data_IF_136997028648
#
_entry.id   IF_136997028648
#
_cell.length_a   1.000
_cell.length_b   1.000
_cell.length_c   1.000
_cell.angle_alpha   90.00
_cell.angle_beta   90.00
_cell.angle_gamma   90.00
#
_symmetry.space_group_name_H-M   'P 1'
#
loop_
_entity.id
_entity.type
_entity.pdbx_description
1 polymer ?
#
# COMPACT_ATOMS: atom_id res chain seq x y z
N UNK A 1 -31.25 -51.47 39.18
CA UNK A 1 -31.28 -50.42 38.64
C UNK A 1 -29.67 -50.05 38.54
N UNK A 2 -29.11 -49.81 37.48
CA UNK A 2 -29.25 -48.96 36.11
C UNK A 2 -28.55 -48.84 35.11
N UNK A 3 -27.49 -49.54 34.21
CA UNK A 3 -26.67 -49.02 34.28
C UNK A 3 -27.05 -47.94 32.87
N UNK A 4 -25.59 -47.04 32.25
CA UNK A 4 -25.48 -46.75 30.94
C UNK A 4 -24.13 -45.83 30.97
N UNK A 5 -23.29 -46.18 31.01
CA UNK A 5 -22.02 -45.29 29.80
C UNK A 5 -22.49 -44.84 28.61
N UNK A 6 -22.72 -43.96 28.79
CA UNK A 6 -22.89 -42.91 27.46
C UNK A 6 -21.90 -43.46 26.91
N UNK A 7 -21.56 -43.43 25.83
CA UNK A 7 -20.48 -43.43 24.70
C UNK A 7 -20.43 -42.45 23.87
N UNK A 8 -19.50 -42.18 23.11
CA UNK A 8 -19.59 -41.21 21.60
C UNK A 8 -20.37 -41.18 20.64
N UNK A 9 -20.82 -39.88 20.15
CA UNK A 9 -19.98 -40.08 18.72
C UNK A 9 -19.28 -38.45 18.82
N UNK A 10 -17.80 -38.93 17.98
CA UNK A 10 -17.89 -38.91 16.89
C UNK A 10 -18.15 -37.28 15.90
N UNK A 11 -17.38 -36.55 16.15
CA UNK A 11 -17.21 -35.03 15.57
C UNK A 11 -15.92 -34.80 14.94
N UNK A 12 -15.50 -35.70 14.69
CA UNK A 12 -14.36 -35.08 13.30
C UNK A 12 -14.78 -33.77 12.87
N UNK A 13 -14.51 -32.65 12.89
CA UNK A 13 -14.67 -31.25 12.79
C UNK A 13 -12.34 -31.09 12.71
N UNK A 14 -12.23 -31.61 11.13
CA UNK A 14 -11.04 -31.25 10.59
C UNK A 14 -11.37 -29.78 9.55
N UNK A 15 -11.62 -28.88 10.46
CA UNK A 15 -11.27 -27.31 9.70
C UNK A 15 -9.74 -27.50 9.55
N UNK A 16 -9.43 -27.89 8.40
CA UNK A 16 -8.31 -28.12 7.83
C UNK A 16 -8.07 -26.42 7.76
N UNK A 17 -7.02 -25.97 8.90
CA UNK A 17 -6.76 -24.65 8.24
C UNK A 17 -5.60 -25.56 7.21
N UNK A 18 -5.93 -25.96 5.80
CA UNK A 18 -4.61 -26.22 4.76
C UNK A 18 -4.29 -24.98 4.78
N UNK A 19 -3.41 -24.66 5.19
CA UNK A 19 -2.07 -23.53 4.94
C UNK A 19 -1.39 -24.16 4.17
N UNK A 20 -2.55 -23.54 2.62
CA UNK A 20 -1.65 -23.54 1.74
C UNK A 20 -0.86 -22.39 0.86
N UNK A 21 -0.37 -21.75 1.84
CA UNK A 21 0.61 -21.36 1.94
C UNK A 21 2.56 -21.38 1.63
N UNK A 22 2.45 -22.66 0.66
CA UNK A 22 3.36 -23.02 -0.38
C UNK A 22 3.47 -22.28 -1.35
N UNK A 23 2.82 -20.95 -1.79
CA UNK A 23 3.25 -20.34 -2.84
C UNK A 23 3.65 -18.63 -2.53
N UNK A 24 3.27 -18.36 -1.28
CA UNK A 24 3.47 -16.84 -0.72
C UNK A 24 4.75 -15.91 -0.80
N UNK A 25 5.90 -16.88 -1.07
CA UNK A 25 7.14 -16.32 -0.59
C UNK A 25 7.37 -15.41 -1.76
N UNK A 26 7.20 -15.21 -2.96
CA UNK A 26 7.92 -14.73 -4.14
C UNK A 26 6.45 -13.33 -4.15
N UNK A 27 4.97 -13.12 -3.65
CA UNK A 27 4.31 -11.94 -3.58
C UNK A 27 4.72 -11.30 -2.23
N UNK A 28 5.15 -12.37 -1.35
CA UNK A 28 5.72 -10.77 -0.03
C UNK A 28 6.52 -9.86 -0.17
N UNK A 29 7.85 -10.33 -1.24
CA UNK A 29 8.95 -10.00 -1.36
C UNK A 29 8.07 -9.03 -2.55
N UNK A 30 7.67 -9.48 -3.53
CA UNK A 30 7.47 -8.50 -4.73
C UNK A 30 6.31 -7.26 -4.06
N UNK A 31 5.42 -7.10 -2.84
CA UNK A 31 4.53 -6.03 -2.14
C UNK A 31 5.60 -5.77 -1.41
N UNK A 32 6.73 -5.75 -0.51
CA UNK A 32 7.61 -5.53 -0.29
C UNK A 32 8.61 -4.17 -0.75
N UNK A 33 8.96 -4.87 -2.28
CA UNK A 33 9.32 -4.38 -3.15
C UNK A 33 8.64 -3.29 -4.00
N UNK A 34 7.59 -3.00 -4.21
CA UNK A 34 6.59 -2.62 -4.75
C UNK A 34 6.54 -1.34 -3.91
N UNK A 35 6.33 -1.27 -2.20
CA UNK A 35 6.05 -0.24 -0.84
C UNK A 35 7.59 0.19 -0.92
N UNK A 36 8.88 -0.40 -1.16
CA UNK A 36 10.45 0.59 -1.26
C UNK A 36 10.39 1.41 -2.32
N UNK A 37 10.10 0.85 -3.65
CA UNK A 37 9.98 1.87 -4.96
C UNK A 37 9.35 2.84 -4.61
N UNK A 38 7.85 2.97 -4.53
CA UNK A 38 6.96 3.84 -4.21
C UNK A 38 7.16 4.96 -2.65
N UNK A 39 8.14 4.25 -1.97
CA UNK A 39 8.21 4.96 -0.79
C UNK A 39 9.63 6.00 -1.27
N UNK A 40 10.44 5.66 -2.54
CA UNK A 40 11.64 5.93 -2.66
C UNK A 40 12.62 6.11 -1.70
N UNK A 41 12.62 4.76 -1.00
CA UNK A 41 13.77 4.79 0.11
C UNK A 41 13.75 3.26 0.30
N UNK A 42 14.62 3.06 1.58
CA UNK A 42 14.58 1.17 1.70
C UNK A 42 13.30 1.28 2.80
N UNK A 43 12.50 0.20 2.70
CA UNK A 43 11.57 0.16 3.66
C UNK A 43 11.95 0.00 4.83
N UNK A 44 11.35 0.80 6.02
CA UNK A 44 11.71 0.23 7.61
C UNK A 44 11.82 -1.18 7.84
N UNK A 45 12.87 -2.12 8.81
CA UNK A 45 12.64 -3.32 8.74
C UNK A 45 11.45 -3.59 9.35
N UNK A 46 10.60 -3.20 10.31
CA UNK A 46 9.58 -2.99 10.67
C UNK A 46 8.42 -3.75 9.40
N UNK A 47 8.21 -3.28 8.66
CA UNK A 47 7.48 -3.68 7.04
C UNK A 47 8.16 -4.90 6.59
N UNK A 48 8.94 -5.70 6.84
CA UNK A 48 9.34 -6.96 5.98
C UNK A 48 8.45 -7.99 6.50
N UNK A 49 7.85 -7.57 8.19
CA UNK A 49 6.68 -8.55 9.11
C UNK A 49 5.20 -8.03 8.69
N UNK A 50 4.51 -7.44 7.67
CA UNK A 50 3.60 -7.12 7.39
C UNK A 50 3.03 -7.91 6.31
N UNK A 51 1.64 -7.89 6.58
CA UNK A 51 1.19 -8.95 5.53
C UNK A 51 0.93 -8.21 3.89
N UNK A 52 1.29 -8.97 3.19
CA UNK A 52 1.60 -8.66 1.73
C UNK A 52 0.38 -7.54 1.15
N UNK A 53 -1.09 -8.04 2.00
CA UNK A 53 -2.14 -6.92 1.25
C UNK A 53 -2.19 -5.93 2.19
N UNK A 54 -1.66 -5.40 3.23
CA UNK A 54 -1.58 -4.64 4.54
C UNK A 54 -0.80 -3.42 3.38
N UNK A 55 0.75 -4.26 3.18
CA UNK A 55 2.05 -3.67 2.22
C UNK A 55 1.06 -2.91 0.96
N UNK A 56 0.56 -3.52 0.35
CA UNK A 56 -0.27 -3.24 -0.70
C UNK A 56 -1.36 -2.04 -0.75
N UNK A 57 -1.82 -1.84 0.39
CA UNK A 57 -2.87 -0.68 0.83
C UNK A 57 -1.90 0.25 1.44
N UNK A 58 -0.66 0.54 2.01
CA UNK A 58 -0.05 1.30 2.46
C UNK A 58 0.55 1.98 1.09
N UNK A 59 1.14 1.20 -0.02
CA UNK A 59 1.50 1.44 -1.20
C UNK A 59 0.48 2.32 -1.96
N UNK A 60 -0.48 2.07 -2.40
CA UNK A 60 -1.53 2.83 -2.97
C UNK A 60 -1.75 4.33 -2.23
N UNK A 61 -1.58 4.33 -0.79
CA UNK A 61 -1.89 5.50 -0.08
C UNK A 61 -0.95 6.38 -0.32
N UNK A 62 0.64 6.05 -0.32
CA UNK A 62 1.50 6.84 -0.87
C UNK A 62 1.56 7.14 -2.10
N UNK A 63 0.95 6.64 -3.13
CA UNK A 63 0.51 6.88 -4.32
C UNK A 63 -0.28 8.24 -4.65
N UNK A 64 -1.78 8.15 -3.80
CA UNK A 64 -2.75 8.53 -3.57
C UNK A 64 -1.76 10.05 -2.79
N UNK A 65 -1.16 9.84 -2.34
CA UNK A 65 -0.50 10.92 -1.36
C UNK A 65 0.32 12.44 -2.26
N UNK A 66 1.54 11.01 -3.08
CA UNK A 66 2.25 11.76 -3.81
C UNK A 66 1.32 12.51 -4.90
N UNK A 67 0.31 11.81 -5.71
CA UNK A 67 -0.36 12.92 -6.47
C UNK A 67 -1.01 14.07 -6.04
N UNK A 68 -1.65 14.20 -4.98
CA UNK A 68 -2.35 15.50 -4.07
C UNK A 68 -1.15 16.13 -3.65
N UNK A 69 0.01 15.96 -3.26
CA UNK A 69 0.90 16.69 -3.34
C UNK A 69 1.14 17.43 -4.44
N UNK A 70 1.66 16.47 -5.60
CA UNK A 70 1.93 17.14 -6.60
C UNK A 70 1.07 18.15 -7.43
N UNK A 71 -0.53 17.83 -7.43
CA UNK A 71 -1.71 19.07 -7.54
C UNK A 71 -1.67 20.24 -6.85
N UNK A 72 -1.53 19.90 -5.50
CA UNK A 72 -0.82 21.13 -4.26
C UNK A 72 -0.15 22.33 -5.00
N UNK A 73 1.41 21.33 -5.26
CA UNK A 73 2.07 22.40 -5.44
C UNK A 73 2.48 22.59 -6.96
N UNK A 74 1.23 22.11 -7.96
CA UNK A 74 0.71 22.74 -9.09
C UNK A 74 0.17 24.13 -9.03
N UNK A 75 -0.56 23.82 -8.15
CA UNK A 75 -1.76 24.90 -8.12
C UNK A 75 -1.11 26.02 -7.22
N UNK A 76 -0.47 25.37 -6.26
CA UNK A 76 0.35 26.76 -5.83
C UNK A 76 1.64 27.49 -6.62
N UNK A 77 1.62 26.61 -7.61
CA UNK A 77 2.80 27.22 -8.37
C UNK A 77 2.13 28.24 -9.59
N UNK A 78 0.72 27.86 -9.79
CA UNK A 78 -0.19 28.67 -10.64
C UNK A 78 -0.09 29.71 -10.03
N UNK A 79 -0.64 30.07 -8.24
CA UNK A 79 -0.89 30.87 -7.92
C UNK A 79 0.17 32.04 -8.06
N UNK A 80 1.63 31.55 -7.82
CA UNK A 80 2.65 32.45 -7.41
C UNK A 80 2.86 33.03 -9.26
N UNK A 81 2.42 32.46 -9.81
CA UNK A 81 2.68 32.94 -11.28
C UNK A 81 1.63 33.79 -11.58
N UNK A 82 0.98 34.59 -10.62
CA UNK A 82 -0.06 35.71 -10.74
C UNK A 82 0.92 37.32 -9.80
N UNK A 83 1.59 36.58 -9.96
CA UNK A 83 2.62 37.42 -9.34
C UNK A 83 3.97 38.24 -10.20
N UNK A 84 3.89 36.96 -11.74
CA UNK A 84 4.51 37.48 -12.80
C UNK A 84 4.07 38.32 -13.49
N UNK A 85 4.56 39.35 -14.34
CA UNK A 85 3.43 40.10 -15.15
C UNK A 85 3.01 39.38 -16.37
N UNK A 86 1.76 39.66 -16.86
CA UNK A 86 1.24 38.52 -17.69
C UNK A 86 2.10 38.48 -19.27
N UNK A 87 2.30 39.44 -19.68
CA UNK A 87 3.10 39.03 -20.77
C UNK A 87 4.32 37.75 -20.75
N UNK A 88 5.05 37.91 -19.47
CA UNK A 88 6.27 36.76 -19.23
C UNK A 88 5.55 35.74 -18.13
N UNK A 89 4.39 35.21 -18.21
CA UNK A 89 3.77 34.08 -17.17
C UNK A 89 3.72 33.09 -18.46
N UNK A 90 3.45 32.58 -19.66
CA UNK A 90 3.62 32.01 -20.44
C UNK A 90 5.17 31.23 -20.79
N UNK A 91 5.97 31.98 -20.87
CA UNK A 91 7.96 31.33 -20.51
C UNK A 91 8.02 31.31 -19.40
N UNK A 92 7.68 31.46 -18.25
CA UNK A 92 7.34 31.27 -16.75
C UNK A 92 7.27 29.32 -16.62
N UNK A 93 5.74 29.61 -16.66
CA UNK A 93 5.11 28.12 -16.40
C UNK A 93 5.87 27.41 -17.38
N UNK A 94 6.23 27.40 -18.73
CA UNK A 94 6.92 26.16 -19.33
C UNK A 94 8.37 25.84 -18.82
N UNK A 95 8.66 26.63 -17.90
CA UNK A 95 10.16 26.55 -17.38
C UNK A 95 9.50 25.32 -16.14
N UNK A 96 8.79 26.21 -15.41
CA UNK A 96 8.37 25.85 -13.75
C UNK A 96 7.68 23.88 -13.77
N UNK A 97 7.42 23.87 -14.91
CA UNK A 97 6.15 22.83 -15.57
C UNK A 97 6.57 21.76 -16.24
N UNK A 98 7.89 21.69 -16.76
CA UNK A 98 8.19 20.52 -18.04
C UNK A 98 8.08 19.44 -17.27
#
# INVERSE_FOLDING_TARGET
>A
MGSRRSRTPGGLVGTGSSTDARTGAGGESEALRELTEALGAPAPPGLAAVPPEELGVLTRALHARRETRAAGLNDAAEEALKLVPALARGPVRRILFR
#
